data_IF_201060269379
#
_entry.id   IF_201060269379
#
_cell.length_a   1.000
_cell.length_b   1.000
_cell.length_c   1.000
_cell.angle_alpha   90.00
_cell.angle_beta   90.00
_cell.angle_gamma   90.00
#
_symmetry.space_group_name_H-M   'P 1'
#
loop_
_entity.id
_entity.type
_entity.pdbx_description
1 polymer ?
#
# COMPACT_ATOMS: atom_id res chain seq x y z
N UNK A 1 2.14 -4.52 -13.00
CA UNK A 1 1.09 -3.74 -12.48
C UNK A 1 0.10 -4.32 -11.62
N UNK A 2 -1.20 -4.52 -12.75
CA UNK A 2 -2.18 -4.81 -11.92
C UNK A 2 -2.12 -6.52 -10.95
N UNK A 3 -1.51 -7.44 -11.49
CA UNK A 3 -0.75 -8.54 -10.77
C UNK A 3 -0.59 -8.79 -9.89
N UNK A 4 0.60 -7.89 -10.11
CA UNK A 4 1.55 -7.81 -9.08
C UNK A 4 0.73 -6.73 -7.46
N UNK A 5 -0.02 -5.88 -7.83
CA UNK A 5 -0.96 -5.13 -6.92
C UNK A 5 -2.30 -6.20 -6.29
N UNK A 6 -2.54 -6.71 -6.98
CA UNK A 6 -3.61 -7.69 -6.48
C UNK A 6 -2.80 -8.51 -5.76
N UNK A 7 -1.99 -9.40 -6.40
CA UNK A 7 -0.89 -10.57 -4.93
C UNK A 7 -0.88 -9.73 -3.82
N UNK A 8 0.14 -8.11 -4.02
CA UNK A 8 0.30 -7.63 -2.59
C UNK A 8 -0.97 -7.20 -2.12
N UNK A 9 -1.84 -7.06 -2.37
CA UNK A 9 -3.44 -7.42 -1.61
C UNK A 9 -3.16 -8.17 -0.93
N UNK A 10 -3.45 -9.56 -1.26
CA UNK A 10 -3.69 -10.77 -0.90
C UNK A 10 -1.92 -11.37 0.15
N UNK A 11 -1.34 -10.70 -0.14
CA UNK A 11 -0.67 -10.94 0.90
C UNK A 11 -0.82 -10.33 2.43
N UNK A 12 -1.79 -9.66 2.28
CA UNK A 12 -2.48 -9.14 3.57
C UNK A 12 -3.78 -9.03 3.99
N UNK A 13 -4.00 -10.74 4.52
CA UNK A 13 -4.94 -11.45 4.70
C UNK A 13 -5.60 -10.95 5.96
N UNK A 14 -4.29 -11.98 6.43
CA UNK A 14 -4.06 -11.58 8.34
C UNK A 14 -4.12 -10.40 8.97
N UNK A 15 -3.92 -9.41 8.21
CA UNK A 15 -3.80 -8.11 8.59
C UNK A 15 -5.39 -7.14 8.80
N UNK A 16 -5.88 -8.06 7.23
CA UNK A 16 -7.69 -7.73 7.26
C UNK A 16 -8.67 -8.71 7.49
N UNK A 17 -8.07 -9.62 8.11
CA UNK A 17 -9.18 -10.42 8.63
C UNK A 17 -10.14 -10.88 7.38
N UNK A 18 -9.04 -10.94 6.26
CA UNK A 18 -9.79 -11.74 4.89
C UNK A 18 -11.01 -10.98 4.41
N UNK A 19 -10.63 -9.42 4.92
CA UNK A 19 -11.69 -8.43 4.25
C UNK A 19 -11.12 -8.28 2.48
N UNK A 20 -11.89 -9.22 1.50
CA UNK A 20 -11.19 -9.11 -0.05
C UNK A 20 -11.32 -7.45 -0.41
N UNK A 21 -12.54 -6.59 -0.53
CA UNK A 21 -13.13 -5.91 -0.82
C UNK A 21 -11.43 -4.24 -0.30
N UNK A 22 -11.24 -4.58 1.00
CA UNK A 22 -10.32 -3.83 2.00
C UNK A 22 -8.75 -4.37 1.32
N UNK A 23 -8.75 -5.59 1.32
CA UNK A 23 -7.29 -6.39 0.37
C UNK A 23 -6.93 -6.18 -1.10
N UNK A 24 -7.79 -6.05 -1.81
CA UNK A 24 -7.68 -5.98 -3.49
C UNK A 24 -8.43 -4.35 -3.55
N UNK A 25 -9.13 -3.16 -3.27
CA UNK A 25 -9.56 -2.08 -3.28
C UNK A 25 -8.25 -1.31 -3.16
N UNK A 26 -8.68 -1.55 -1.52
CA UNK A 26 -7.88 -0.28 -0.88
C UNK A 26 -6.61 -0.55 -0.90
N UNK A 27 -5.75 -1.76 -0.60
CA UNK A 27 -4.46 -2.23 0.24
C UNK A 27 -3.77 -2.34 -1.44
N UNK A 28 -4.35 -3.49 -2.42
CA UNK A 28 -4.11 -3.45 -3.86
C UNK A 28 -3.67 -3.08 -4.74
N UNK A 29 -4.81 -1.29 -5.08
CA UNK A 29 -4.46 -0.99 -5.84
C UNK A 29 -3.60 0.53 -5.36
N UNK A 30 -3.69 0.89 -3.79
CA UNK A 30 -2.46 1.49 -3.10
C UNK A 30 -0.90 1.41 -3.46
N UNK A 31 -0.80 0.35 -4.31
CA UNK A 31 0.69 0.05 -4.74
C UNK A 31 0.83 0.31 -5.75
N UNK A 32 -0.27 1.00 -7.14
CA UNK A 32 -0.09 1.05 -8.25
C UNK A 32 0.67 2.45 -8.13
N UNK A 33 0.38 3.32 -7.61
CA UNK A 33 1.47 4.20 -7.63
C UNK A 33 2.88 4.34 -7.18
N UNK A 34 2.93 3.58 -6.22
CA UNK A 34 4.69 3.05 -6.21
C UNK A 34 5.40 2.42 -7.18
N UNK A 35 4.73 1.35 -7.60
CA UNK A 35 5.06 0.30 -8.96
C UNK A 35 5.54 1.54 -10.08
N UNK A 36 4.69 2.90 -10.39
CA UNK A 36 4.88 3.91 -11.20
C UNK A 36 5.76 4.55 -10.79
N UNK A 37 5.67 4.91 -9.89
CA UNK A 37 7.08 6.05 -9.19
C UNK A 37 8.47 5.19 -9.43
N UNK A 38 8.76 3.94 -9.10
CA UNK A 38 9.71 2.95 -9.40
C UNK A 38 9.65 3.14 -11.17
N UNK A 39 8.96 3.07 -12.29
CA UNK A 39 9.19 2.47 -13.30
C UNK A 39 10.21 3.96 -13.84
N UNK A 40 9.20 5.50 -13.69
CA UNK A 40 9.22 6.28 -13.87
C UNK A 40 10.52 6.87 -13.28
N UNK A 41 10.78 6.77 -12.96
CA UNK A 41 12.36 7.15 -11.50
C UNK A 41 13.72 5.54 -12.33
N UNK A 42 12.80 4.57 -13.22
CA UNK A 42 14.36 3.70 -12.57
C UNK A 42 14.83 3.26 -11.82
N UNK A 43 14.44 3.35 -10.54
CA UNK A 43 14.59 3.02 -9.33
C UNK A 43 13.57 2.76 -8.72
N UNK A 44 14.29 1.19 -7.80
CA UNK A 44 13.23 0.14 -7.19
C UNK A 44 13.16 1.27 -5.65
N UNK A 45 14.36 1.94 -5.50
CA UNK A 45 14.03 2.63 -4.20
C UNK A 45 13.01 4.02 -3.64
N UNK A 46 12.79 4.24 -5.06
CA UNK A 46 11.51 5.35 -5.11
C UNK A 46 10.46 5.08 -4.84
N UNK A 47 10.29 3.86 -4.90
CA UNK A 47 8.99 2.47 -4.94
C UNK A 47 8.91 2.36 -3.10
N UNK A 48 10.17 2.00 -2.76
CA UNK A 48 10.08 1.23 -1.61
C UNK A 48 9.97 3.10 -0.72
N UNK A 49 10.68 3.57 -0.98
CA UNK A 49 10.76 4.63 0.02
C UNK A 49 9.18 5.25 0.42
N UNK A 50 8.96 5.85 -1.15
CA UNK A 50 8.00 6.20 -1.35
C UNK A 50 6.48 5.27 -1.00
N UNK A 51 6.76 4.00 -0.49
CA UNK A 51 5.39 3.18 0.48
C UNK A 51 5.87 3.17 1.46
N UNK A 52 6.75 3.54 2.40
CA UNK A 52 7.28 3.21 3.45
C UNK A 52 7.06 4.80 3.98
N UNK A 53 6.99 5.90 3.39
CA UNK A 53 6.33 7.27 4.25
C UNK A 53 5.05 6.94 3.80
N UNK A 54 4.33 6.65 2.71
CA UNK A 54 3.15 6.51 2.82
C UNK A 54 2.29 5.87 3.78
N UNK A 55 2.74 4.59 4.86
CA UNK A 55 2.49 3.69 5.45
C UNK A 55 2.53 4.64 6.70
N UNK A 56 3.66 5.23 7.19
CA UNK A 56 4.22 5.88 8.16
C UNK A 56 2.85 6.97 8.28
N UNK A 57 2.72 7.63 7.41
CA UNK A 57 1.22 8.41 7.44
C UNK A 57 0.53 7.91 7.63
N UNK A 58 -0.02 7.46 7.45
CA UNK A 58 -1.14 6.70 7.28
C UNK A 58 -1.50 6.20 8.62
N UNK A 59 -0.63 5.40 9.64
CA UNK A 59 -0.42 4.79 10.57
C UNK A 59 -0.65 6.09 11.59
N UNK A 60 0.11 6.95 11.35
CA UNK A 60 -0.03 8.67 12.27
C UNK A 60 -1.72 9.17 12.18
N UNK A 61 -1.99 9.08 11.06
CA UNK A 61 -3.37 9.69 10.88
C UNK A 61 -4.54 8.77 11.74
N UNK A 62 -4.44 7.56 11.30
CA UNK A 62 -5.30 6.82 12.18
C UNK A 62 -5.01 6.69 13.98
N UNK A 63 -3.69 6.88 14.21
CA UNK A 63 -3.45 7.05 15.81
C UNK A 63 -3.76 8.63 16.15
N UNK A 64 -3.91 9.38 15.51
CA UNK A 64 -4.36 10.54 15.72
C UNK A 64 -6.22 10.56 16.07
N UNK A 65 -6.71 9.72 14.69
CA UNK A 65 -8.03 9.90 15.12
C UNK A 65 -8.29 8.58 15.88
N UNK A 66 -7.55 8.11 16.23
CA UNK A 66 -8.45 6.83 17.74
C UNK A 66 -7.92 7.47 19.12
N UNK A 67 -7.65 8.83 19.55
CA UNK A 67 -6.70 9.16 19.99
C UNK A 67 -7.57 10.94 20.67
N UNK A 68 -8.76 11.40 19.67
CA UNK A 68 -9.58 12.28 19.10
C UNK A 68 -10.88 12.37 19.74
#
# INVERSE_FOLDING_TARGET
>A
MLVSSLAFGMMHYNAYNWNLFQMLVTIGLTRIPFDWAWYKTDSLWTGIVGHIIFDLLAFLVGAMAAFA
#
